data_IF_002218071013
#
_entry.id   IF_002218071013
#
_cell.length_a   1.000
_cell.length_b   1.000
_cell.length_c   1.000
_cell.angle_alpha   90.00
_cell.angle_beta   90.00
_cell.angle_gamma   90.00
#
_symmetry.space_group_name_H-M   'P 1'
#
loop_
_entity.id
_entity.type
_entity.pdbx_description
1 polymer ?
#
# COMPACT_ATOMS: atom_id res chain seq x y z
N UNK A 1 -5.95 13.86 18.61
CA UNK A 1 -6.11 12.80 17.78
C UNK A 1 -4.93 11.71 17.73
N UNK A 2 -5.67 10.37 18.06
CA UNK A 2 -5.31 9.10 17.43
C UNK A 2 -5.11 8.51 16.32
N UNK A 3 -4.19 8.69 15.75
CA UNK A 3 -4.00 7.64 14.21
C UNK A 3 -2.91 6.45 14.45
N UNK A 4 -3.51 5.62 14.36
CA UNK A 4 -2.41 4.69 13.64
C UNK A 4 -2.87 4.00 12.16
N UNK A 5 -1.17 4.20 11.81
CA UNK A 5 -0.51 3.51 10.23
C UNK A 5 -0.74 2.29 10.05
N UNK A 6 -1.35 1.47 9.88
CA UNK A 6 -0.98 0.38 9.71
C UNK A 6 -0.21 -0.55 8.45
N UNK A 7 1.08 -1.16 8.33
CA UNK A 7 1.82 -1.27 7.30
C UNK A 7 2.21 0.23 7.08
N UNK A 8 2.78 1.00 7.94
CA UNK A 8 4.07 1.98 7.98
C UNK A 8 4.90 2.24 6.90
N UNK A 9 5.19 1.14 6.80
CA UNK A 9 6.57 1.20 5.61
C UNK A 9 7.82 2.30 6.36
N UNK A 10 8.49 2.64 5.41
CA UNK A 10 10.07 4.03 5.99
C UNK A 10 9.25 5.12 6.19
N UNK A 11 7.96 5.32 6.46
CA UNK A 11 7.46 6.17 7.48
C UNK A 11 6.78 7.77 6.88
N UNK A 12 7.20 8.13 5.34
CA UNK A 12 7.26 9.19 5.05
C UNK A 12 5.86 9.45 5.19
N UNK A 13 4.62 8.46 4.70
CA UNK A 13 3.36 9.27 4.77
C UNK A 13 3.27 9.00 6.55
N UNK A 14 3.17 8.50 7.14
CA UNK A 14 3.12 8.94 8.31
C UNK A 14 3.30 9.96 9.09
N UNK A 15 4.59 10.45 8.82
CA UNK A 15 5.33 11.90 9.18
C UNK A 15 4.35 12.95 8.36
N UNK A 16 3.97 12.54 7.30
CA UNK A 16 2.45 13.51 6.74
C UNK A 16 1.51 13.43 7.45
N UNK A 17 1.19 12.66 7.77
CA UNK A 17 -0.48 12.13 8.75
C UNK A 17 -0.19 12.96 10.47
N UNK A 18 0.97 12.61 10.40
CA UNK A 18 1.46 13.55 11.98
C UNK A 18 1.46 14.62 11.97
N UNK A 19 1.61 15.31 10.48
CA UNK A 19 1.48 17.41 10.27
C UNK A 19 0.02 17.05 10.29
N UNK A 20 -0.85 16.48 9.95
CA UNK A 20 -2.13 16.66 9.68
C UNK A 20 -2.99 16.71 10.73
N UNK A 21 -2.89 15.97 11.81
CA UNK A 21 -3.22 15.36 13.21
C UNK A 21 -2.69 16.61 14.26
N UNK A 22 -1.61 16.83 14.03
CA UNK A 22 -1.34 17.53 15.08
C UNK A 22 -1.93 18.43 15.83
N UNK A 23 -1.51 19.02 17.01
CA UNK A 23 -1.12 17.98 18.43
C UNK A 23 -1.42 17.10 18.85
N UNK A 24 -2.07 16.12 17.77
CA UNK A 24 -2.33 14.41 17.71
C UNK A 24 -1.40 14.04 17.68
N UNK A 25 -1.10 12.48 17.99
CA UNK A 25 -0.41 11.83 18.08
C UNK A 25 -0.81 10.49 16.71
N UNK A 26 0.60 10.03 16.03
CA UNK A 26 0.69 8.82 15.22
C UNK A 26 1.52 7.28 15.82
N UNK A 27 0.96 6.92 15.14
CA UNK A 27 1.62 5.33 15.40
C UNK A 27 1.79 4.39 14.58
N UNK A 28 2.78 4.25 14.09
CA UNK A 28 3.15 3.59 12.95
C UNK A 28 4.07 2.17 13.06
N UNK A 29 2.70 0.95 12.41
CA UNK A 29 3.54 -0.32 12.53
C UNK A 29 3.70 -0.93 11.03
N UNK A 30 4.98 -1.76 11.44
CA UNK A 30 5.20 -2.17 10.05
C UNK A 30 5.62 -3.74 10.98
N UNK A 31 5.58 -4.76 9.68
CA UNK A 31 6.28 -6.14 10.11
C UNK A 31 7.69 -6.52 10.04
N UNK A 32 8.16 -5.69 9.06
CA UNK A 32 9.59 -5.36 9.18
C UNK A 32 10.32 -4.74 10.06
N UNK A 33 11.63 -5.20 11.01
CA UNK A 33 12.21 -4.34 11.94
C UNK A 33 13.00 -3.08 11.44
N UNK A 34 13.50 -3.45 10.09
CA UNK A 34 14.22 -2.78 9.40
C UNK A 34 13.74 -1.26 8.71
N UNK A 35 12.75 -2.15 8.22
CA UNK A 35 12.11 -0.55 8.15
C UNK A 35 11.01 0.23 8.53
N UNK A 36 10.61 -0.41 9.67
CA UNK A 36 10.66 0.30 11.32
C UNK A 36 11.81 1.42 11.61
N UNK A 37 12.45 0.80 12.12
CA UNK A 37 14.08 1.76 12.11
C UNK A 37 14.48 2.69 11.25
N UNK A 38 14.29 2.41 10.00
CA UNK A 38 14.24 3.57 8.79
C UNK A 38 13.11 4.64 8.64
N UNK A 39 12.16 4.43 9.09
CA UNK A 39 10.69 5.48 9.74
C UNK A 39 11.67 6.26 11.05
N UNK A 40 11.75 5.47 11.71
CA UNK A 40 12.18 5.98 12.91
C UNK A 40 13.21 6.89 12.68
N UNK A 41 14.21 6.92 12.15
CA UNK A 41 15.46 7.73 11.88
C UNK A 41 14.88 8.98 11.20
N UNK A 42 13.72 8.76 9.70
CA UNK A 42 13.02 9.71 9.15
C UNK A 42 12.45 10.71 10.29
N UNK A 43 11.70 10.02 10.73
CA UNK A 43 10.77 10.89 11.78
C UNK A 43 11.84 11.88 12.95
N UNK A 44 13.13 11.14 12.99
CA UNK A 44 14.01 11.69 14.18
C UNK A 44 14.06 13.15 13.73
N UNK A 45 14.15 14.50 14.82
CA UNK A 45 14.10 15.87 14.72
C UNK A 45 12.91 16.41 14.40
N UNK A 46 11.86 16.05 13.88
CA UNK A 46 10.79 16.22 13.15
C UNK A 46 9.83 17.20 14.24
N UNK A 47 10.00 16.76 15.52
CA UNK A 47 8.87 17.91 16.26
C UNK A 47 7.61 17.38 16.54
N UNK A 48 7.66 16.35 15.61
CA UNK A 48 5.69 15.50 15.76
C UNK A 48 6.03 14.30 16.81
N UNK A 49 4.69 14.13 17.06
CA UNK A 49 4.51 12.99 18.24
C UNK A 49 4.02 11.77 17.69
N UNK A 50 4.89 11.17 16.97
CA UNK A 50 5.20 9.92 15.93
C UNK A 50 5.95 8.79 16.62
N UNK A 51 5.67 7.93 16.65
CA UNK A 51 6.33 6.84 17.12
C UNK A 51 6.09 5.79 16.12
N UNK A 52 7.01 4.69 16.23
CA UNK A 52 6.74 3.46 14.92
C UNK A 52 7.10 2.21 15.95
N UNK A 53 6.50 0.95 15.74
CA UNK A 53 6.67 -0.11 16.33
C UNK A 53 6.74 -1.43 15.34
N UNK A 54 8.25 -2.49 15.33
CA UNK A 54 7.86 -3.56 14.37
C UNK A 54 7.04 -4.53 15.24
N UNK A 55 5.79 -5.09 14.65
CA UNK A 55 5.24 -6.33 14.92
C UNK A 55 3.72 -6.43 14.08
N UNK A 56 2.86 -7.25 14.48
CA UNK A 56 1.94 -7.31 14.02
C UNK A 56 0.52 -6.50 14.59
N UNK A 57 -0.11 -5.53 13.49
CA UNK A 57 -0.68 -4.27 14.29
C UNK A 57 -2.14 -4.75 14.93
N UNK A 58 -2.29 -5.66 14.72
CA UNK A 58 -3.54 -6.95 15.38
C UNK A 58 -3.19 -6.71 16.80
N UNK A 59 -1.89 -7.03 17.10
CA UNK A 59 -1.28 -6.95 18.41
C UNK A 59 -1.07 -5.72 19.05
N UNK A 60 -1.16 -4.81 18.34
CA UNK A 60 -0.80 -3.42 19.18
C UNK A 60 -1.43 -2.79 20.49
N UNK A 61 -0.78 -2.57 21.61
CA UNK A 61 -1.52 -2.10 22.75
C UNK A 61 -2.21 -0.79 22.26
N UNK A 62 -3.55 -0.82 22.32
CA UNK A 62 -4.39 0.35 22.10
C UNK A 62 -4.52 1.46 23.13
N UNK A 63 -4.38 2.79 22.78
CA UNK A 63 -4.94 3.21 24.07
C UNK A 63 -6.01 3.42 24.39
N UNK A 64 -6.53 3.72 25.86
CA UNK A 64 -7.77 2.92 26.72
C UNK A 64 -9.18 3.23 26.04
N UNK A 65 -9.03 4.52 24.76
CA UNK A 65 -10.60 4.68 24.02
C UNK A 65 -10.63 4.59 22.84
N UNK A 66 -9.11 3.71 22.11
CA UNK A 66 -8.97 3.30 20.81
C UNK A 66 -8.33 4.73 19.93
N UNK A 67 -8.23 4.35 18.30
CA UNK A 67 -7.74 5.02 17.75
C UNK A 67 -8.91 5.55 17.06
N UNK A 68 -8.72 7.37 16.86
CA UNK A 68 -9.62 8.19 16.21
C UNK A 68 -9.09 7.79 14.70
N UNK A 69 -8.60 7.32 14.28
CA UNK A 69 -8.32 6.81 12.91
C UNK A 69 -7.49 5.49 12.60
N UNK A 70 -7.67 4.52 11.91
CA UNK A 70 -7.04 3.25 11.99
C UNK A 70 -6.59 3.80 9.81
N UNK A 71 -5.71 3.30 9.74
CA UNK A 71 -5.45 4.06 8.29
C UNK A 71 -4.34 2.72 7.45
N UNK A 72 -4.38 2.53 6.60
CA UNK A 72 -3.70 1.93 5.97
C UNK A 72 -3.69 2.35 4.40
N UNK A 73 -2.19 2.28 3.57
CA UNK A 73 -2.03 2.91 2.52
C UNK A 73 -1.06 1.49 1.98
N UNK A 74 -1.93 0.75 0.76
CA UNK A 74 -1.05 -0.06 -0.20
C UNK A 74 -0.62 -1.37 1.06
N UNK A 75 -1.82 -2.01 1.67
CA UNK A 75 -1.36 -2.77 2.67
C UNK A 75 -2.67 -4.05 2.27
N UNK A 76 -3.48 -3.63 2.12
CA UNK A 76 -4.31 -4.82 2.11
C UNK A 76 -4.63 -5.59 0.89
N UNK A 77 -3.84 -4.90 -0.05
CA UNK A 77 -3.42 -5.93 -1.29
C UNK A 77 -2.27 -7.02 -1.21
N UNK A 78 -1.60 -7.12 -0.19
CA UNK A 78 -0.50 -7.92 0.43
C UNK A 78 -0.69 -9.01 1.26
N UNK A 79 -1.59 -9.00 1.68
CA UNK A 79 -2.22 -9.61 2.83
C UNK A 79 -3.26 -10.81 2.65
N UNK A 80 -3.07 -11.96 3.00
CA UNK A 80 -3.55 -13.27 2.43
C UNK A 80 -5.27 -13.01 2.86
N UNK A 81 -5.68 -12.44 4.21
CA UNK A 81 -7.27 -12.16 4.66
C UNK A 81 -7.35 -10.72 5.16
N UNK A 82 -7.59 -9.89 3.65
CA UNK A 82 -7.95 -8.88 4.01
C UNK A 82 -9.26 -8.06 4.62
N UNK A 83 -10.22 -9.11 4.91
CA UNK A 83 -11.68 -8.76 5.36
C UNK A 83 -11.00 -9.47 6.77
N UNK A 84 -10.13 -10.19 7.64
CA UNK A 84 -9.70 -10.21 8.73
C UNK A 84 -9.21 -8.95 9.13
N UNK A 85 -8.17 -8.59 8.55
CA UNK A 85 -7.31 -7.26 8.57
C UNK A 85 -8.41 -6.22 9.00
N UNK A 86 -9.05 -6.05 7.65
CA UNK A 86 -10.29 -4.87 8.46
C UNK A 86 -11.23 -5.14 9.68
N UNK A 87 -11.58 -6.31 9.91
CA UNK A 87 -11.68 -6.57 11.08
C UNK A 87 -10.98 -6.21 12.56
N UNK A 88 -9.63 -6.96 12.55
CA UNK A 88 -8.89 -5.90 13.01
C UNK A 88 -8.52 -4.15 13.18
N UNK A 89 -8.49 -3.84 12.81
CA UNK A 89 -8.58 -2.59 12.51
C UNK A 89 -10.09 -1.88 12.54
N UNK A 90 -11.04 -2.38 12.83
CA UNK A 90 -12.74 -1.82 13.20
C UNK A 90 -12.50 -2.58 14.84
N UNK A 91 -11.63 -3.19 14.83
CA UNK A 91 -11.22 -3.10 16.60
C UNK A 91 -10.16 -2.39 17.39
N UNK A 92 -9.74 -1.94 16.68
CA UNK A 92 -8.17 -0.83 17.15
C UNK A 92 -8.90 0.74 17.10
N UNK A 93 -9.86 0.89 16.31
CA UNK A 93 -10.41 2.23 16.20
C UNK A 93 -11.61 2.44 17.45
N UNK A 94 -11.74 3.84 17.83
CA UNK A 94 -12.69 3.97 18.95
C UNK A 94 -14.07 4.21 18.98
N UNK A 95 -15.12 4.40 18.78
CA UNK A 95 -16.30 4.47 18.49
C UNK A 95 -16.23 5.69 18.10
N UNK A 96 -16.91 5.41 17.06
CA UNK A 96 -17.21 6.40 16.27
C UNK A 96 -15.69 6.84 15.37
N UNK A 97 -14.56 6.00 15.53
CA UNK A 97 -13.62 6.44 15.07
C UNK A 97 -14.06 6.07 12.93
N UNK A 98 -13.08 5.85 12.96
CA UNK A 98 -12.81 5.99 10.99
C UNK A 98 -11.68 5.04 11.23
N UNK A 99 -12.30 4.24 9.94
CA UNK A 99 -11.21 2.97 9.42
C UNK A 99 -11.07 4.07 7.89
N UNK A 100 -9.62 3.93 7.14
CA UNK A 100 -9.14 4.12 6.06
C UNK A 100 -8.63 2.95 4.80
N UNK A 101 -8.59 3.25 4.17
CA UNK A 101 -7.85 2.19 3.68
C UNK A 101 -7.42 2.71 2.07
N UNK A 102 -6.53 2.82 1.27
CA UNK A 102 -6.19 2.89 -0.19
C UNK A 102 -5.17 1.94 -0.44
N UNK A 103 -5.26 0.95 -1.90
CA UNK A 103 -4.69 0.21 -2.19
C UNK A 103 -4.31 0.07 -3.74
N UNK A 104 -3.69 -0.15 -4.32
CA UNK A 104 -3.51 0.18 -5.95
C UNK A 104 -4.62 -1.00 -6.34
N UNK A 105 -4.95 -0.97 -7.94
CA UNK A 105 -5.65 -2.01 -8.73
C UNK A 105 -4.72 -1.99 -9.97
N UNK A 106 -3.35 -3.39 -10.08
CA UNK A 106 -2.41 -3.21 -10.96
C UNK A 106 -3.51 -3.17 -12.40
N UNK A 107 -4.37 -4.38 -12.69
CA UNK A 107 -5.15 -4.90 -13.68
C UNK A 107 -5.39 -3.63 -13.98
N UNK A 108 -5.86 -3.03 -13.44
CA UNK A 108 -6.72 -1.31 -13.99
C UNK A 108 -5.51 -0.27 -14.11
N UNK A 109 -4.07 -0.24 -14.07
CA UNK A 109 -3.15 0.83 -14.56
C UNK A 109 -3.07 0.75 -16.16
N UNK A 110 -2.64 1.63 -16.60
CA UNK A 110 -2.90 1.88 -18.51
C UNK A 110 -1.32 3.03 -18.20
N UNK A 111 -1.18 2.73 -19.38
CA UNK A 111 0.43 3.27 -20.19
C UNK A 111 0.04 3.80 -21.56
N UNK A 112 0.82 5.12 -22.21
CA UNK A 112 1.00 5.29 -23.28
C UNK A 112 2.36 5.71 -23.62
N UNK A 113 2.78 5.35 -24.40
CA UNK A 113 2.36 4.45 -26.15
C UNK A 113 2.52 2.93 -25.01
N UNK A 114 1.71 1.83 -25.97
CA UNK A 114 1.71 1.08 -25.76
C UNK A 114 2.96 0.14 -25.95
N UNK A 115 3.40 -0.59 -25.11
CA UNK A 115 4.98 -1.24 -24.51
C UNK A 115 4.78 -2.98 -24.53
N UNK A 116 4.95 -3.60 -25.39
CA UNK A 116 4.39 -5.50 -25.19
C UNK A 116 5.03 -5.52 -23.93
N UNK A 117 6.44 -4.89 -23.55
CA UNK A 117 7.29 -5.24 -22.29
C UNK A 117 6.67 -5.02 -21.45
N UNK A 118 6.01 -4.00 -21.07
CA UNK A 118 5.02 -3.43 -19.95
C UNK A 118 3.76 -4.19 -19.48
N UNK A 119 3.01 -4.70 -20.48
CA UNK A 119 2.09 -6.03 -20.41
C UNK A 119 2.17 -6.99 -20.33
N UNK A 120 3.81 -7.57 -20.55
CA UNK A 120 4.38 -8.82 -19.70
C UNK A 120 4.79 -8.45 -18.41
N UNK A 121 5.28 -7.15 -18.20
CA UNK A 121 5.70 -7.23 -16.26
C UNK A 121 4.49 -7.32 -15.68
N UNK A 122 3.25 -6.57 -16.22
CA UNK A 122 2.16 -6.36 -15.53
C UNK A 122 1.82 -8.22 -15.34
N UNK A 123 1.84 -9.08 -16.48
CA UNK A 123 0.86 -10.42 -16.49
C UNK A 123 2.51 -11.10 -14.94
N UNK A 124 3.47 -10.57 -15.33
CA UNK A 124 4.35 -11.55 -14.45
C UNK A 124 4.13 -11.10 -12.68
N UNK A 125 3.21 -9.70 -12.54
CA UNK A 125 3.62 -8.95 -11.26
C UNK A 125 2.04 -9.84 -11.02
N UNK A 126 1.38 -10.05 -11.35
CA UNK A 126 0.09 -10.69 -11.24
C UNK A 126 0.17 -11.83 -11.28
N UNK A 127 0.47 -12.84 -11.56
CA UNK A 127 1.41 -14.35 -11.45
C UNK A 127 2.03 -14.79 -9.96
N UNK A 128 3.07 -13.79 -9.74
CA UNK A 128 4.02 -13.48 -8.75
C UNK A 128 2.56 -13.33 -7.60
N UNK A 129 2.16 -12.33 -7.54
CA UNK A 129 1.26 -11.98 -6.53
C UNK A 129 0.11 -12.77 -6.13
N UNK A 130 -0.60 -13.71 -7.36
CA UNK A 130 -1.25 -14.55 -7.28
C UNK A 130 -0.99 -15.85 -6.59
N UNK A 131 0.18 -16.28 -6.58
CA UNK A 131 1.24 -17.37 -6.15
C UNK A 131 1.27 -17.09 -4.49
N UNK A 132 1.61 -15.99 -4.01
CA UNK A 132 1.28 -15.40 -2.86
C UNK A 132 0.17 -15.42 -2.13
N UNK A 133 -0.47 -15.49 -2.49
CA UNK A 133 -1.93 -15.74 -1.91
C UNK A 133 -2.11 -14.04 -1.86
N UNK A 134 -1.77 -12.95 -2.43
CA UNK A 134 -1.82 -11.49 -2.07
C UNK A 134 -3.04 -11.22 -3.58
N UNK A 135 -3.46 -9.87 -3.27
CA UNK A 135 -4.41 -9.61 -3.88
C UNK A 135 -4.20 -8.13 -4.88
N UNK A 136 -3.02 -8.80 -6.21
CA UNK A 136 -2.70 -7.24 -7.23
C UNK A 136 -4.21 -6.55 -7.37
N UNK A 137 -5.41 -6.79 -7.45
CA UNK A 137 -6.19 -6.05 -8.12
C UNK A 137 -7.17 -5.42 -6.65
N UNK A 138 -6.12 -5.29 -5.22
CA UNK A 138 -7.05 -4.61 -4.20
C UNK A 138 -7.66 -3.74 -4.07
N UNK A 139 -7.56 -3.10 -4.72
CA UNK A 139 -8.01 -1.65 -5.22
C UNK A 139 -10.00 -1.14 -5.22
N UNK A 140 -10.05 -2.32 -6.50
CA UNK A 140 -11.34 -2.31 -7.16
C UNK A 140 -12.26 -3.30 -5.76
N UNK A 141 -11.27 -3.97 -5.26
CA UNK A 141 -12.02 -5.31 -4.23
C UNK A 141 -12.06 -4.61 -2.51
N UNK A 142 -11.75 -3.23 -2.01
CA UNK A 142 -11.81 -2.18 -1.19
C UNK A 142 -13.45 -2.77 -0.46
N UNK A 143 -14.31 -2.06 -1.60
CA UNK A 143 -15.72 -1.78 -1.13
C UNK A 143 -16.24 -3.43 -0.64
N UNK A 144 -16.21 -4.44 -1.49
CA UNK A 144 -16.57 -5.79 -1.25
C UNK A 144 -15.77 -6.15 0.38
N UNK A 145 -14.31 -6.36 0.61
CA UNK A 145 -14.04 -6.61 1.58
C UNK A 145 -14.44 -5.56 2.82
N UNK A 146 -14.62 -4.23 2.95
CA UNK A 146 -14.96 -3.60 3.75
C UNK A 146 -16.08 -4.20 4.29
N UNK A 147 -17.57 -4.21 3.34
CA UNK A 147 -18.93 -4.95 3.74
C UNK A 147 -18.68 -5.94 4.57
N UNK A 148 -18.07 -7.29 4.03
CA UNK A 148 -17.62 -8.57 4.69
C UNK A 148 -16.96 -8.44 5.84
N UNK A 149 -16.39 -7.27 6.18
CA UNK A 149 -15.62 -7.14 7.47
C UNK A 149 -16.79 -6.28 8.45
N UNK A 150 -17.93 -5.92 8.04
CA UNK A 150 -18.55 -5.29 8.60
C UNK A 150 -18.87 -4.16 9.32
N UNK A 151 -18.11 -3.27 8.23
CA UNK A 151 -18.22 -2.16 8.46
C UNK A 151 -19.43 -1.61 8.02
N UNK A 152 -19.32 -0.23 8.41
CA UNK A 152 -20.60 0.76 8.32
C UNK A 152 -20.42 2.23 7.30
N UNK A 153 -21.40 3.18 6.89
CA UNK A 153 -20.86 4.33 6.82
C UNK A 153 -19.82 4.11 5.55
N UNK A 154 -19.90 3.18 4.56
CA UNK A 154 -18.93 2.89 3.53
C UNK A 154 -18.96 4.36 2.57
N UNK A 155 -17.95 4.90 2.51
CA UNK A 155 -17.85 6.08 1.11
C UNK A 155 -16.37 4.76 0.66
N UNK A 156 -16.97 4.83 -0.94
CA UNK A 156 -15.62 4.37 -1.69
C UNK A 156 -15.62 5.35 -2.41
N UNK A 157 -14.17 5.49 -3.23
CA UNK A 157 -13.65 6.39 -3.75
C UNK A 157 -12.35 5.82 -4.85
N UNK A 158 -11.97 6.47 -5.93
CA UNK A 158 -10.92 5.81 -6.97
C UNK A 158 -9.95 7.23 -6.87
N UNK A 159 -8.81 7.22 -6.70
CA UNK A 159 -7.83 8.40 -7.42
C UNK A 159 -6.51 8.17 -8.30
N UNK A 160 -6.12 8.79 -8.78
CA UNK A 160 -4.59 8.32 -9.43
C UNK A 160 -3.51 8.91 -9.08
N UNK A 161 -2.17 8.04 -9.35
CA UNK A 161 -0.78 8.82 -9.29
C UNK A 161 -0.87 8.62 -11.20
N UNK A 162 -0.10 9.88 -11.99
CA UNK A 162 -0.26 10.24 -13.01
C UNK A 162 1.64 11.11 -13.41
N UNK A 163 2.59 9.70 -14.04
CA UNK A 163 3.66 10.20 -14.01
C UNK A 163 3.35 10.40 -15.59
N UNK A 164 3.67 11.89 -15.77
CA UNK A 164 4.08 12.14 -16.78
C UNK A 164 5.38 13.29 -17.33
N UNK A 165 5.52 13.91 -16.24
CA UNK A 165 6.88 14.42 -16.64
C UNK A 165 8.35 13.99 -17.05
N UNK A 166 8.97 14.67 -16.91
CA UNK A 166 10.17 13.83 -17.17
C UNK A 166 10.81 13.41 -16.54
N UNK A 167 10.88 13.94 -14.47
CA UNK A 167 11.26 13.90 -13.85
C UNK A 167 10.13 12.56 -13.25
N UNK A 168 9.16 13.17 -13.27
CA UNK A 168 8.29 11.80 -12.72
C UNK A 168 8.47 10.22 -13.47
N UNK A 169 8.79 10.21 -14.76
CA UNK A 169 9.03 9.33 -15.35
C UNK A 169 10.49 8.49 -15.41
N UNK A 170 11.16 9.65 -15.21
CA UNK A 170 12.68 9.14 -15.40
C UNK A 170 12.62 8.18 -13.36
N UNK A 171 12.10 9.44 -12.07
CA UNK A 171 11.63 7.86 -11.20
C UNK A 171 10.86 6.79 -11.51
N UNK A 172 10.13 6.92 -11.73
CA UNK A 172 8.84 5.51 -11.88
C UNK A 172 9.85 4.59 -12.39
N UNK A 173 9.81 4.95 -13.50
CA UNK A 173 10.61 3.30 -14.65
C UNK A 173 11.87 2.99 -14.42
N UNK A 174 12.83 3.95 -13.41
CA UNK A 174 13.95 3.56 -12.77
C UNK A 174 13.55 2.40 -11.19
N UNK A 175 12.65 2.46 -11.17
CA UNK A 175 11.91 2.34 -9.69
C UNK A 175 11.59 0.89 -10.08
N UNK A 176 10.96 0.48 -10.63
CA UNK A 176 10.28 -0.23 -11.97
C UNK A 176 11.32 -1.41 -11.97
N UNK A 177 12.44 -0.72 -13.15
CA UNK A 177 13.43 -1.31 -13.80
C UNK A 177 14.64 -2.27 -12.23
N UNK A 178 14.43 -1.50 -11.22
CA UNK A 178 15.51 -2.14 -10.52
C UNK A 178 14.72 -3.09 -9.09
N UNK A 179 13.05 -3.34 -9.36
CA UNK A 179 12.33 -3.86 -8.44
C UNK A 179 11.88 -5.21 -9.44
N UNK A 180 12.54 -5.21 -10.66
CA UNK A 180 11.98 -6.74 -11.12
C UNK A 180 13.38 -7.53 -11.53
N UNK A 181 14.52 -6.73 -10.84
CA UNK A 181 15.89 -7.34 -10.88
C UNK A 181 16.21 -7.54 -9.36
N UNK A 182 16.45 -7.07 -8.92
CA UNK A 182 16.75 -6.50 -7.78
C UNK A 182 15.94 -6.86 -6.07
N UNK A 183 14.35 -6.38 -6.57
CA UNK A 183 13.44 -6.80 -5.74
C UNK A 183 13.28 -8.15 -5.37
N UNK A 184 12.02 -8.59 -4.43
CA UNK A 184 11.73 -9.99 -4.03
C UNK A 184 11.09 -10.26 -4.65
N UNK A 185 10.44 -9.70 -5.71
CA UNK A 185 9.07 -9.73 -6.74
C UNK A 185 10.00 -10.43 -7.89
N UNK A 186 11.32 -9.84 -8.17
CA UNK A 186 11.97 -10.21 -9.51
C UNK A 186 12.45 -12.07 -8.78
N UNK A 187 12.90 -12.10 -7.58
CA UNK A 187 13.27 -13.19 -6.87
C UNK A 187 12.67 -14.23 -7.20
N UNK A 188 11.34 -13.65 -6.12
CA UNK A 188 9.93 -14.88 -6.55
C UNK A 188 9.76 -15.11 -7.95
N UNK A 189 9.45 -14.48 -8.73
CA UNK A 189 9.30 -14.92 -10.40
C UNK A 189 10.45 -15.13 -10.98
N UNK A 190 11.51 -15.75 -10.98
CA UNK A 190 12.37 -16.82 -10.78
C UNK A 190 12.36 -18.07 -10.70
N UNK A 191 12.16 -17.86 -9.26
CA UNK A 191 12.22 -19.30 -8.39
C UNK A 191 10.58 -20.18 -8.80
N UNK A 192 9.80 -18.93 -8.77
CA UNK A 192 8.79 -19.80 -9.24
C UNK A 192 8.38 -19.78 -10.78
N UNK A 193 9.10 -19.96 -11.76
CA UNK A 193 9.26 -20.26 -13.02
C UNK A 193 8.37 -19.26 -13.80
N UNK A 194 7.92 -18.35 -13.16
CA UNK A 194 7.23 -17.09 -14.26
C UNK A 194 8.26 -16.69 -15.23
N UNK A 195 9.57 -15.85 -14.67
CA UNK A 195 10.16 -15.43 -15.61
C UNK A 195 11.56 -16.07 -15.39
N UNK A 196 12.94 -15.98 -16.43
CA UNK A 196 13.83 -16.30 -16.49
C UNK A 196 14.79 -14.98 -15.56
N UNK A 197 16.29 -15.01 -15.61
CA UNK A 197 16.46 -13.84 -14.91
C UNK A 197 16.85 -12.89 -16.44
N UNK A 198 17.15 -13.51 -17.59
CA UNK A 198 17.58 -12.24 -18.97
C UNK A 198 15.91 -11.66 -19.04
N UNK A 199 14.54 -12.61 -18.91
CA UNK A 199 13.62 -12.06 -19.29
C UNK A 199 13.55 -10.31 -18.26
N UNK A 200 13.63 -10.85 -17.25
CA UNK A 200 13.71 -8.99 -15.84
C UNK A 200 14.28 -8.46 -16.33
N UNK A 201 16.19 -8.69 -16.88
CA UNK A 201 17.11 -7.96 -17.33
C UNK A 201 16.24 -7.15 -18.81
N UNK A 202 15.76 -7.80 -19.75
CA UNK A 202 14.44 -6.97 -20.85
C UNK A 202 13.74 -6.31 -20.33
N UNK A 203 13.09 -7.08 -19.14
CA UNK A 203 12.09 -6.18 -18.59
C UNK A 203 12.08 -4.98 -18.11
N UNK A 204 13.88 -4.74 -17.25
CA UNK A 204 14.68 -3.36 -16.98
C UNK A 204 14.51 -2.64 -18.03
N UNK A 205 15.69 -3.22 -19.20
CA UNK A 205 15.69 -2.12 -20.41
C UNK A 205 14.03 -1.28 -20.77
N UNK A 206 13.02 -2.30 -20.72
CA UNK A 206 12.03 -1.76 -21.77
C UNK A 206 11.72 -0.87 -20.93
N UNK A 207 11.05 -1.34 -19.68
CA UNK A 207 11.05 0.47 -18.35
C UNK A 207 12.13 1.68 -18.91
N UNK A 208 13.02 1.58 -18.93
CA UNK A 208 13.89 2.57 -18.80
C UNK A 208 13.50 3.46 -20.17
N UNK A 209 13.71 2.63 -21.02
CA UNK A 209 13.75 3.11 -22.63
C UNK A 209 12.52 3.78 -23.24
N UNK A 210 11.24 2.77 -22.46
CA UNK A 210 9.50 3.41 -22.54
C UNK A 210 9.53 4.70 -21.61
N UNK A 211 10.54 5.31 -20.56
CA UNK A 211 10.12 6.61 -19.81
C UNK A 211 10.84 7.85 -20.99
N UNK A 212 11.66 7.26 -21.53
CA UNK A 212 12.09 8.42 -22.58
C UNK A 212 11.37 8.51 -24.12
N UNK A 213 10.16 7.86 -23.77
CA UNK A 213 9.28 7.93 -25.35
C UNK A 213 8.26 9.31 -25.20
N UNK A 214 8.33 9.93 -26.05
CA UNK A 214 7.64 11.23 -26.55
C UNK A 214 5.77 10.96 -25.78
N UNK A 215 5.47 11.98 -25.30
CA UNK A 215 4.14 11.87 -24.84
C UNK A 215 4.01 10.27 -23.99
N UNK A 216 4.51 9.87 -23.16
CA UNK A 216 4.44 8.94 -21.96
C UNK A 216 3.95 9.21 -20.97
N UNK A 217 3.28 8.30 -20.82
CA UNK A 217 2.36 8.61 -19.96
C UNK A 217 1.76 7.28 -18.68
N UNK A 218 2.39 7.26 -17.63
CA UNK A 218 1.72 6.17 -16.65
C UNK A 218 0.58 6.18 -15.32
N UNK A 219 -0.38 6.00 -14.95
CA UNK A 219 -1.63 6.03 -14.54
C UNK A 219 -1.67 4.95 -14.09
N UNK A 220 -1.39 5.17 -12.38
CA UNK A 220 -2.16 3.77 -11.18
C UNK A 220 -3.17 4.36 -10.78
N UNK A 221 -4.18 3.63 -10.77
CA UNK A 221 -5.11 3.58 -10.55
C UNK A 221 -5.30 2.99 -8.72
N UNK A 222 -5.82 3.61 -7.69
CA UNK A 222 -6.30 3.47 -6.63
C UNK A 222 -7.78 3.21 -6.35
N UNK A 223 -8.43 2.32 -5.87
CA UNK A 223 -9.40 1.95 -5.08
C UNK A 223 -9.40 2.70 -3.92
N UNK A 224 -10.21 3.79 -2.82
CA UNK A 224 -10.27 4.07 -1.46
C UNK A 224 -11.63 3.78 -0.88
N UNK A 225 -11.37 3.93 0.86
CA UNK A 225 -12.40 3.34 1.42
C UNK A 225 -12.18 4.70 2.38
N UNK A 226 -13.31 4.94 3.17
CA UNK A 226 -13.43 5.71 4.23
C UNK A 226 -14.50 5.22 5.29
N UNK A 227 -14.78 4.04 6.18
CA UNK A 227 -15.96 3.76 6.75
C UNK A 227 -15.78 4.01 8.16
N UNK A 228 -16.79 2.88 8.84
CA UNK A 228 -16.55 3.43 10.85
C UNK A 228 -17.21 1.54 11.32
N UNK A 229 -16.51 1.79 12.16
CA UNK A 229 -16.94 0.35 12.84
C UNK A 229 -18.37 -0.08 13.14
N UNK A 230 -18.59 -0.97 12.60
CA UNK A 230 -20.19 -1.13 13.36
C UNK A 230 -20.36 -1.22 14.49
N UNK A 231 -21.31 -0.79 15.16
CA UNK A 231 -21.54 -1.38 16.39
C UNK A 231 -21.01 -2.91 16.94
N UNK A 232 -21.76 -3.81 16.26
CA UNK A 232 -21.77 -5.01 16.40
C UNK A 232 -20.70 -5.71 16.18
N UNK A 233 -19.44 -5.04 16.02
CA UNK A 233 -17.93 -5.98 15.97
C UNK A 233 -17.54 -5.76 17.14
N UNK A 234 -17.79 -4.56 18.22
CA UNK A 234 -17.19 -4.31 19.38
C UNK A 234 -17.63 -5.57 20.47
N UNK A 235 -18.77 -6.36 20.75
CA UNK A 235 -19.31 -7.04 21.46
C UNK A 235 -19.07 -8.35 21.71
N UNK A 236 -17.67 -8.93 21.08
CA UNK A 236 -17.83 -10.08 21.37
C UNK A 236 -16.11 -9.97 22.36
#
# INVERSE_FOLDING_TARGET
MHLLDVGCGPGTLSIDLARHVAPGRVLGVDLDPSVVGEATRTAAGSGLDISFVAGDFAGVDTPTVGFDVVHAHQVLQHVGDPVGALRSMARLARRGGIIAARDADYPAMSWFPREAQLDRWLDMYMAVTARNGANADGGRQLLHWAQQAGLCDIAYTTSTWTFHTRDDLAWWTSLWADRVTTSRLGHMAVEYGIATTNELEDLAQAWRAWGTQPGAVFVVMHGEIVARPSPTLRGS
#
